data_IF_886101504569
#
_entry.id   IF_886101504569
#
_cell.length_a   1.000
_cell.length_b   1.000
_cell.length_c   1.000
_cell.angle_alpha   90.00
_cell.angle_beta   90.00
_cell.angle_gamma   90.00
#
_symmetry.space_group_name_H-M   'P 1'
#
loop_
_entity.id
_entity.type
_entity.pdbx_description
1 polymer ?
#
# COMPACT_ATOMS: atom_id res chain seq x y z
N UNK A 1 9.84 7.98 4.06
CA UNK A 1 10.69 9.31 2.95
C UNK A 1 9.54 10.78 3.73
N UNK A 2 10.04 11.84 3.43
CA UNK A 2 9.43 12.68 4.35
C UNK A 2 7.88 13.35 2.97
N UNK A 3 6.41 13.70 3.28
CA UNK A 3 5.67 13.50 2.38
C UNK A 3 5.76 14.93 1.42
N UNK A 4 6.67 16.02 1.58
CA UNK A 4 7.17 16.78 0.69
C UNK A 4 7.89 16.66 0.05
N UNK A 5 8.21 15.48 -0.65
CA UNK A 5 9.67 15.02 -1.04
C UNK A 5 8.42 13.40 -2.06
N UNK A 6 7.72 13.03 -1.52
CA UNK A 6 6.50 12.16 -2.17
C UNK A 6 5.97 13.01 -3.37
N UNK A 7 5.12 14.19 -2.89
CA UNK A 7 4.39 15.43 -3.59
C UNK A 7 5.40 15.54 -4.52
N UNK A 8 6.71 16.03 -4.44
CA UNK A 8 7.53 17.07 -5.21
C UNK A 8 8.09 15.78 -6.02
N UNK A 9 8.11 14.40 -5.70
CA UNK A 9 8.31 13.10 -7.24
C UNK A 9 7.04 13.57 -8.10
N UNK A 10 6.23 13.10 -7.17
CA UNK A 10 4.94 13.28 -8.43
C UNK A 10 4.60 14.17 -9.56
N UNK A 11 4.79 15.43 -8.83
CA UNK A 11 5.04 16.49 -9.51
C UNK A 11 5.78 16.55 -10.74
N UNK A 12 7.01 16.23 -10.37
CA UNK A 12 8.28 16.28 -11.65
C UNK A 12 8.03 15.04 -12.37
N UNK A 13 7.32 13.98 -11.33
CA UNK A 13 6.99 12.73 -12.65
C UNK A 13 5.84 13.33 -13.83
N UNK A 14 4.69 13.55 -13.51
CA UNK A 14 3.81 14.52 -13.99
C UNK A 14 4.32 14.97 -15.11
N UNK A 15 4.83 16.00 -14.75
CA UNK A 15 5.79 17.52 -15.44
C UNK A 15 6.43 16.62 -16.81
N UNK A 16 7.27 15.75 -16.51
CA UNK A 16 8.05 14.86 -17.33
C UNK A 16 6.95 14.10 -18.43
N UNK A 17 6.09 13.49 -17.79
CA UNK A 17 5.69 12.64 -18.34
C UNK A 17 4.60 13.58 -19.88
N UNK A 18 3.82 14.67 -19.02
CA UNK A 18 3.07 15.67 -20.06
C UNK A 18 3.55 17.09 -19.48
N UNK A 19 4.01 17.61 -20.45
CA UNK A 19 4.43 19.21 -20.44
C UNK A 19 3.33 19.90 -20.16
N UNK A 20 1.89 20.07 -21.29
CA UNK A 20 0.96 20.48 -20.96
C UNK A 20 -0.70 19.92 -19.72
N UNK A 21 0.46 19.16 -18.86
CA UNK A 21 -0.63 18.65 -17.54
C UNK A 21 -1.14 20.17 -17.16
N UNK A 22 -2.19 19.81 -16.64
CA UNK A 22 -2.96 20.73 -16.05
C UNK A 22 -2.97 20.96 -14.33
N UNK A 23 -3.08 22.12 -13.67
CA UNK A 23 -2.90 22.06 -12.78
C UNK A 23 -4.09 21.93 -11.65
N UNK A 24 -4.81 21.32 -12.28
CA UNK A 24 -5.86 20.79 -12.10
C UNK A 24 -6.31 19.24 -12.15
N UNK A 25 -5.73 18.84 -12.36
CA UNK A 25 -5.15 17.08 -13.12
C UNK A 25 -4.33 16.83 -11.83
N UNK A 26 -3.07 17.82 -12.02
CA UNK A 26 -2.15 17.59 -10.57
C UNK A 26 -3.02 17.76 -8.95
N UNK A 27 -3.96 18.45 -8.91
CA UNK A 27 -4.57 18.98 -8.01
C UNK A 27 -4.89 17.47 -7.71
N UNK A 28 -5.89 16.89 -8.60
CA UNK A 28 -6.32 15.98 -8.00
C UNK A 28 -5.42 14.46 -7.91
N UNK A 29 -4.56 14.73 -8.82
CA UNK A 29 -3.62 13.46 -8.57
C UNK A 29 -2.80 13.42 -7.43
N UNK A 30 -2.22 14.51 -6.73
CA UNK A 30 -1.63 15.03 -5.30
C UNK A 30 -2.98 15.01 -3.95
N UNK A 31 -4.34 14.79 -4.73
CA UNK A 31 -4.87 14.85 -3.17
C UNK A 31 -5.16 16.10 -2.91
N UNK A 32 -4.45 17.32 -3.47
CA UNK A 32 -4.47 18.38 -2.58
C UNK A 32 -5.51 19.43 -3.36
N UNK A 33 -5.55 20.51 -2.78
CA UNK A 33 -6.61 21.82 -3.32
C UNK A 33 -5.12 22.62 -4.76
N UNK A 34 -5.89 23.24 -5.06
CA UNK A 34 -5.19 23.93 -6.64
C UNK A 34 -5.33 25.02 -6.39
N UNK A 35 -4.99 25.73 -5.26
CA UNK A 35 -4.10 26.86 -4.32
C UNK A 35 -2.71 26.53 -3.70
N UNK A 36 -3.09 25.02 -3.16
CA UNK A 36 -1.60 24.38 -2.86
C UNK A 36 -0.54 23.83 -3.53
N UNK A 37 -1.16 23.07 -4.58
CA UNK A 37 -0.68 22.64 -5.90
C UNK A 37 0.39 23.49 -6.92
N UNK A 38 -0.22 24.82 -7.21
CA UNK A 38 0.13 26.17 -7.37
C UNK A 38 1.39 26.63 -6.74
N UNK A 39 0.99 26.53 -5.41
CA UNK A 39 2.44 26.74 -4.55
C UNK A 39 3.51 26.11 -4.65
N UNK A 40 3.28 24.70 -4.76
CA UNK A 40 4.47 23.56 -5.19
C UNK A 40 5.20 24.04 -6.62
N UNK A 41 4.49 24.06 -7.54
CA UNK A 41 4.71 24.56 -8.77
C UNK A 41 5.62 25.51 -8.77
N UNK A 42 5.30 26.25 -8.13
CA UNK A 42 6.01 27.51 -8.32
C UNK A 42 7.47 27.28 -7.17
N UNK A 43 7.35 26.95 -6.02
CA UNK A 43 8.10 26.64 -5.34
C UNK A 43 9.13 25.80 -6.24
N UNK A 44 9.02 24.64 -6.86
CA UNK A 44 9.74 23.67 -7.61
C UNK A 44 10.68 24.62 -9.34
N UNK A 45 9.74 26.15 -9.71
CA UNK A 45 10.32 26.67 -10.84
C UNK A 45 11.09 27.43 -9.98
N UNK A 46 10.93 28.10 -8.61
CA UNK A 46 12.04 28.96 -7.90
C UNK A 46 13.37 27.93 -8.11
N UNK A 47 13.03 27.06 -7.55
CA UNK A 47 14.14 26.32 -7.14
C UNK A 47 15.06 25.57 -8.31
N UNK A 48 14.60 25.95 -9.70
CA UNK A 48 15.03 25.37 -10.88
C UNK A 48 14.91 24.16 -11.74
N UNK A 49 14.13 23.73 -10.95
CA UNK A 49 13.41 21.97 -11.36
C UNK A 49 12.86 21.89 -12.31
N UNK A 50 11.81 23.09 -12.66
CA UNK A 50 11.27 23.22 -13.55
C UNK A 50 10.65 24.58 -14.38
N UNK A 51 10.33 24.53 -15.41
CA UNK A 51 10.47 25.89 -16.00
C UNK A 51 9.20 26.22 -16.64
N UNK A 52 8.51 27.07 -16.24
CA UNK A 52 6.99 27.65 -16.42
C UNK A 52 7.26 28.54 -17.55
N UNK A 53 6.67 28.44 -18.55
CA UNK A 53 5.97 28.81 -20.24
C UNK A 53 4.57 28.71 -20.53
N UNK A 54 4.44 30.43 -20.94
CA UNK A 54 2.77 30.81 -21.53
C UNK A 54 3.05 30.42 -23.24
N UNK A 55 2.31 29.87 -23.64
CA UNK A 55 2.34 29.67 -25.39
C UNK A 55 1.00 30.21 -25.10
N UNK A 56 0.89 30.78 -26.64
CA UNK A 56 -0.12 31.34 -26.86
C UNK A 56 -1.05 30.22 -27.50
N UNK A 57 -2.85 30.44 -27.16
CA UNK A 57 -3.19 31.14 -26.42
C UNK A 57 -3.65 31.01 -25.20
N UNK A 58 -2.87 31.47 -24.11
CA UNK A 58 -2.55 31.55 -22.79
C UNK A 58 -2.44 30.08 -22.21
N UNK A 59 -2.01 28.99 -22.92
CA UNK A 59 -1.75 27.71 -22.56
C UNK A 59 -0.43 27.91 -21.62
N UNK A 60 -0.49 27.67 -20.59
CA UNK A 60 0.76 27.04 -19.46
C UNK A 60 1.52 26.08 -19.77
N UNK A 61 2.58 25.64 -19.86
CA UNK A 61 3.72 24.47 -20.34
C UNK A 61 4.96 24.54 -19.46
N UNK A 62 4.46 23.24 -18.84
CA UNK A 62 5.41 22.99 -17.82
C UNK A 62 6.45 22.33 -18.31
N UNK A 63 8.20 22.54 -18.41
CA UNK A 63 9.40 21.94 -18.50
C UNK A 63 9.74 21.14 -17.78
N UNK A 64 10.45 20.15 -17.43
CA UNK A 64 11.82 19.69 -16.43
C UNK A 64 13.08 20.39 -16.82
N UNK A 65 13.75 20.46 -16.65
CA UNK A 65 15.11 20.77 -16.41
C UNK A 65 16.37 20.27 -16.18
N UNK A 66 17.28 19.88 -16.57
CA UNK A 66 18.31 18.99 -15.95
C UNK A 66 18.36 18.63 -14.98
N UNK A 67 18.42 20.21 -14.01
CA UNK A 67 18.56 19.87 -12.44
C UNK A 67 17.26 19.46 -11.69
N UNK A 68 16.17 19.48 -12.87
CA UNK A 68 14.87 18.93 -11.95
C UNK A 68 14.85 17.09 -12.58
N UNK A 69 15.52 17.06 -13.11
CA UNK A 69 15.88 15.71 -13.77
C UNK A 69 16.56 15.12 -12.78
N UNK A 70 17.71 15.30 -12.48
CA UNK A 70 19.01 15.41 -10.91
C UNK A 70 17.92 14.64 -9.53
N UNK A 71 17.28 15.67 -9.33
CA UNK A 71 16.70 15.77 -8.21
C UNK A 71 15.12 14.86 -8.75
N UNK A 72 14.30 14.68 -9.89
CA UNK A 72 13.63 13.54 -9.56
C UNK A 72 14.39 12.22 -9.46
N UNK A 73 15.64 12.05 -9.89
CA UNK A 73 15.96 10.61 -9.84
C UNK A 73 16.72 10.66 -8.75
N UNK A 74 16.63 11.81 -8.07
CA UNK A 74 17.36 11.76 -6.57
C UNK A 74 16.51 11.03 -5.68
N UNK A 75 15.16 11.70 -5.66
CA UNK A 75 13.76 11.50 -5.34
C UNK A 75 13.22 9.98 -5.30
N UNK A 76 13.45 9.76 -6.04
CA UNK A 76 12.67 8.07 -6.94
C UNK A 76 13.71 7.10 -6.22
N UNK A 77 15.27 7.65 -6.15
CA UNK A 77 15.98 6.54 -5.32
C UNK A 77 16.09 6.49 -4.17
N UNK A 78 15.29 7.82 -3.25
CA UNK A 78 14.68 8.14 -1.97
C UNK A 78 13.26 7.18 -1.85
N UNK A 79 12.79 7.42 -2.57
CA UNK A 79 11.09 6.32 -2.27
C UNK A 79 11.72 5.25 -3.04
N UNK A 80 12.38 4.69 -3.61
CA UNK A 80 12.95 3.48 -3.64
C UNK A 80 13.52 2.61 -2.25
N UNK A 81 14.09 3.32 -1.55
CA UNK A 81 14.86 2.79 -0.28
C UNK A 81 13.71 3.05 0.97
N UNK A 82 12.74 3.88 0.71
CA UNK A 82 11.81 3.89 1.77
C UNK A 82 10.68 2.79 1.72
N UNK A 83 10.54 2.37 0.41
CA UNK A 83 9.55 0.93 -0.06
C UNK A 83 10.10 -0.10 0.31
N UNK A 84 11.50 -0.07 0.25
CA UNK A 84 12.17 -1.51 0.87
C UNK A 84 12.48 -2.10 2.16
N UNK A 85 12.51 -0.71 2.69
CA UNK A 85 12.77 -0.48 4.30
C UNK A 85 11.41 -1.05 4.74
N UNK A 86 10.48 -0.39 4.29
CA UNK A 86 9.28 -0.42 4.83
C UNK A 86 8.46 -1.87 4.25
N UNK A 87 8.76 -2.68 3.42
CA UNK A 87 8.64 -3.83 3.21
C UNK A 87 9.02 -4.59 3.95
N UNK A 88 10.51 -4.66 4.46
CA UNK A 88 11.52 -5.66 5.42
C UNK A 88 10.93 -5.48 6.75
N UNK A 89 10.07 -3.69 7.08
CA UNK A 89 9.65 -3.81 8.65
C UNK A 89 8.53 -4.73 8.14
N UNK A 90 7.53 -4.53 7.68
CA UNK A 90 6.15 -5.37 7.79
C UNK A 90 6.28 -6.88 7.38
N UNK A 91 7.42 -7.46 6.75
CA UNK A 91 7.67 -8.89 6.38
C UNK A 91 8.42 -9.34 7.95
N UNK A 92 8.61 -8.39 9.11
CA UNK A 92 10.01 -9.02 10.06
C UNK A 92 8.44 -8.91 11.17
N UNK A 93 7.22 -8.05 10.93
CA UNK A 93 5.98 -8.25 12.29
C UNK A 93 5.16 -9.23 11.20
N UNK A 94 5.25 -9.48 10.15
CA UNK A 94 4.50 -10.84 9.89
C UNK A 94 5.10 -11.91 10.35
N UNK A 95 6.19 -12.11 10.31
CA UNK A 95 6.98 -13.14 10.75
C UNK A 95 6.85 -13.22 12.38
N UNK A 96 7.00 -12.24 13.16
CA UNK A 96 6.79 -12.00 14.49
C UNK A 96 5.30 -13.13 14.70
N UNK A 97 4.28 -12.27 14.11
CA UNK A 97 3.02 -12.59 14.50
C UNK A 97 2.56 -14.67 14.23
N UNK A 98 3.29 -14.40 13.54
CA UNK A 98 2.98 -15.91 12.52
C UNK A 98 4.14 -16.67 14.15
N UNK A 99 5.18 -16.56 14.44
CA UNK A 99 5.90 -17.31 15.29
C UNK A 99 5.34 -17.12 16.57
N UNK A 100 4.67 -16.00 16.85
CA UNK A 100 3.90 -15.86 17.83
C UNK A 100 2.49 -16.88 18.01
N UNK A 101 1.42 -17.09 16.96
CA UNK A 101 0.79 -18.01 16.76
C UNK A 101 1.22 -19.24 17.16
N UNK A 102 2.05 -19.64 16.08
CA UNK A 102 2.29 -21.24 16.22
C UNK A 102 3.20 -21.33 17.81
N UNK A 103 3.87 -20.81 18.33
CA UNK A 103 3.76 -21.05 20.05
C UNK A 103 2.48 -21.24 20.74
N UNK A 104 1.42 -20.34 20.43
CA UNK A 104 0.30 -20.32 21.11
C UNK A 104 -0.59 -21.88 20.45
N UNK A 105 0.33 -22.96 19.47
CA UNK A 105 -0.32 -23.77 18.91
C UNK A 105 -1.09 -23.69 17.80
N UNK A 106 -1.16 -22.66 17.29
CA UNK A 106 -1.53 -22.50 15.98
C UNK A 106 -1.03 -23.46 15.02
N UNK A 107 -1.99 -24.05 13.91
CA UNK A 107 -1.11 -25.09 13.07
C UNK A 107 -1.67 -24.75 11.20
N UNK A 108 -2.82 -24.41 11.24
CA UNK A 108 -3.70 -23.99 10.57
C UNK A 108 -4.36 -22.72 10.35
N UNK A 109 -4.00 -21.52 9.43
CA UNK A 109 -4.60 -20.26 8.97
C UNK A 109 -5.06 -20.65 7.60
N UNK A 110 -5.62 -19.05 8.15
CA UNK A 110 -6.72 -18.60 6.75
C UNK A 110 -6.17 -17.17 6.32
N UNK A 111 -6.13 -16.46 5.71
CA UNK A 111 -5.71 -15.13 5.51
C UNK A 111 -6.66 -14.10 4.64
N UNK A 112 -7.44 -13.00 5.72
CA UNK A 112 -8.28 -12.32 5.30
C UNK A 112 -7.33 -10.83 4.42
N UNK A 113 -8.11 -11.11 3.26
CA UNK A 113 -7.94 -10.13 2.33
C UNK A 113 -6.88 -10.84 0.83
N UNK A 114 -6.70 -10.09 -0.25
CA UNK A 114 -5.94 -11.15 -1.52
C UNK A 114 -5.44 -9.55 -2.31
N UNK A 115 -5.25 -8.65 -1.17
CA UNK A 115 -4.10 -7.44 -2.07
C UNK A 115 -2.29 -7.75 -1.41
N UNK A 116 -1.35 -6.99 -1.51
CA UNK A 116 -0.19 -7.15 -1.43
C UNK A 116 0.09 -7.19 -0.37
N UNK A 117 -0.33 -7.04 0.67
CA UNK A 117 -0.32 -7.94 2.05
C UNK A 117 -0.52 -8.96 2.49
N UNK A 118 -1.40 -9.98 2.12
CA UNK A 118 -1.64 -11.08 1.98
C UNK A 118 -0.88 -11.76 1.15
N UNK A 119 -0.22 -11.44 -0.22
CA UNK A 119 1.28 -11.86 -0.73
C UNK A 119 1.96 -12.17 0.39
N UNK A 120 2.55 -11.02 1.05
CA UNK A 120 3.78 -10.81 2.04
C UNK A 120 2.99 -11.89 3.11
N UNK A 121 2.12 -11.68 3.56
CA UNK A 121 1.69 -12.78 4.40
C UNK A 121 1.77 -14.23 3.88
N UNK A 122 1.52 -14.42 2.85
CA UNK A 122 1.60 -16.04 2.20
C UNK A 122 3.12 -16.29 2.39
N UNK A 123 3.90 -15.30 1.33
CA UNK A 123 5.44 -15.62 1.45
C UNK A 123 6.12 -16.12 2.92
N UNK A 124 5.54 -14.96 3.58
CA UNK A 124 6.03 -15.65 5.14
C UNK A 124 5.75 -16.59 6.04
N UNK A 125 4.58 -17.13 5.53
CA UNK A 125 3.84 -18.30 5.82
C UNK A 125 4.83 -19.38 4.99
N UNK A 126 5.00 -19.60 4.38
CA UNK A 126 6.10 -20.58 3.69
C UNK A 126 7.27 -20.59 4.52
N UNK A 127 7.97 -20.13 5.10
CA UNK A 127 8.67 -20.04 5.87
C UNK A 127 8.98 -20.56 7.39
N UNK A 128 7.49 -21.01 7.50
CA UNK A 128 6.56 -21.60 8.43
C UNK A 128 6.52 -23.15 8.63
N UNK A 129 6.27 -23.49 9.86
CA UNK A 129 5.03 -24.84 10.02
C UNK A 129 3.95 -24.85 9.84
N UNK A 130 3.76 -23.09 9.80
CA UNK A 130 1.66 -23.14 9.57
C UNK A 130 1.31 -23.47 7.88
N UNK A 131 0.09 -24.14 7.92
CA UNK A 131 -0.41 -24.38 6.91
C UNK A 131 -1.40 -23.12 6.46
N UNK A 132 -1.44 -22.80 5.01
CA UNK A 132 -2.47 -22.28 4.84
C UNK A 132 -3.59 -23.03 4.24
N UNK A 133 -5.13 -22.25 4.79
CA UNK A 133 -6.40 -23.34 4.26
C UNK A 133 -6.68 -22.69 2.90
N UNK A 134 -6.68 -21.12 2.88
CA UNK A 134 -7.50 -20.15 2.20
C UNK A 134 -7.23 -19.12 2.32
N UNK A 135 -7.85 -17.91 1.28
CA UNK A 135 -8.15 -16.22 1.60
C UNK A 135 -10.02 -16.12 1.66
N UNK A 136 -9.54 -15.20 2.55
CA UNK A 136 -11.38 -14.57 2.53
C UNK A 136 -11.35 -12.95 1.84
N UNK A 137 -12.17 -12.83 1.16
CA UNK A 137 -12.29 -11.61 0.38
C UNK A 137 -13.57 -11.53 0.03
N UNK A 138 -14.32 -10.31 0.28
CA UNK A 138 -15.56 -10.30 -0.13
C UNK A 138 -15.61 -9.43 -1.52
N UNK A 139 -14.90 -9.24 -2.26
CA UNK A 139 -14.66 -8.92 -4.04
C UNK A 139 -14.29 -10.23 -4.93
N UNK A 140 -13.80 -11.23 -3.90
CA UNK A 140 -13.22 -12.62 -4.88
C UNK A 140 -13.82 -13.72 -4.31
N UNK A 141 -14.60 -14.35 -5.23
CA UNK A 141 -14.94 -15.96 -5.02
C UNK A 141 -14.12 -17.13 -5.84
N UNK A 142 -12.90 -16.78 -6.54
CA UNK A 142 -11.99 -17.87 -7.14
C UNK A 142 -11.26 -18.28 -6.22
N UNK A 143 -10.06 -18.33 -6.81
CA UNK A 143 -8.61 -18.80 -6.06
C UNK A 143 -7.31 -17.98 -6.41
N UNK A 144 -6.65 -17.33 -5.11
CA UNK A 144 -5.69 -16.56 -5.46
C UNK A 144 -4.43 -17.16 -4.88
N UNK A 145 -3.21 -16.62 -5.53
CA UNK A 145 -2.24 -18.17 -4.97
C UNK A 145 -2.11 -19.31 -5.16
N UNK A 146 -3.48 -19.84 -5.83
CA UNK A 146 -3.39 -21.63 -5.89
C UNK A 146 -4.66 -21.58 -5.09
N UNK A 147 -4.86 -21.10 -4.18
CA UNK A 147 -5.37 -21.38 -2.50
C UNK A 147 -6.90 -20.89 -2.94
N UNK A 148 -8.00 -21.15 -2.46
CA UNK A 148 -9.17 -21.24 -2.96
C UNK A 148 -9.95 -19.45 -2.02
N UNK A 149 -10.77 -19.30 -2.15
CA UNK A 149 -10.96 -18.05 -1.91
C UNK A 149 -12.65 -17.92 -1.32
N UNK A 150 -12.78 -17.68 -0.21
CA UNK A 150 -14.34 -17.63 -0.05
C UNK A 150 -14.67 -16.46 0.56
N UNK A 151 -16.07 -15.86 0.84
CA UNK A 151 -16.39 -15.07 1.44
C UNK A 151 -16.67 -14.70 2.97
N UNK A 152 -16.86 -13.96 3.62
CA UNK A 152 -16.39 -14.32 5.29
C UNK A 152 -17.60 -15.41 5.48
N UNK A 153 -18.77 -14.77 5.13
CA UNK A 153 -19.65 -16.16 5.63
C UNK A 153 -19.92 -17.17 5.52
N UNK A 154 -18.86 -17.64 4.66
CA UNK A 154 -18.86 -18.52 4.02
C UNK A 154 -17.58 -19.46 4.88
N UNK A 155 -16.61 -19.02 5.37
CA UNK A 155 -15.72 -19.56 6.73
C UNK A 155 -15.50 -20.38 7.16
N UNK A 156 -16.57 -20.37 8.12
CA UNK A 156 -17.39 -21.04 8.82
C UNK A 156 -17.30 -22.41 8.41
N UNK A 157 -17.33 -23.22 7.62
CA UNK A 157 -16.92 -24.53 7.02
C UNK A 157 -15.89 -24.90 6.47
N UNK A 158 -14.70 -23.80 7.07
CA UNK A 158 -13.36 -24.55 6.87
C UNK A 158 -12.71 -25.03 8.07
N UNK A 159 -11.64 -25.97 8.18
CA UNK A 159 -11.39 -26.23 9.66
C UNK A 159 -9.77 -25.11 9.58
N UNK A 160 -9.68 -24.52 10.57
CA UNK A 160 -8.40 -23.53 10.75
C UNK A 160 -8.64 -23.53 11.97
N UNK A 161 -7.27 -22.66 12.76
CA UNK A 161 -7.12 -22.27 14.07
C UNK A 161 -7.51 -20.92 13.98
N UNK A 162 -6.45 -20.44 13.33
CA UNK A 162 -6.80 -18.11 13.47
C UNK A 162 -6.81 -17.64 11.97
N UNK A 163 -7.50 -16.59 11.63
CA UNK A 163 -7.19 -15.75 10.54
C UNK A 163 -6.37 -14.56 10.81
N UNK A 164 -5.22 -14.60 9.90
CA UNK A 164 -4.78 -13.26 9.72
C UNK A 164 -4.98 -12.14 8.63
N UNK A 165 -5.65 -11.21 9.45
CA UNK A 165 -5.97 -9.78 8.94
C UNK A 165 -5.04 -9.09 8.25
N UNK A 166 -5.47 -8.94 6.97
CA UNK A 166 -4.45 -8.39 6.10
C UNK A 166 -4.66 -6.87 5.52
N UNK A 167 -5.93 -6.27 5.86
CA UNK A 167 -6.05 -5.10 4.98
C UNK A 167 -5.96 -4.10 6.99
N UNK A 168 -5.17 -3.40 6.19
CA UNK A 168 -4.80 -2.58 7.96
C UNK A 168 -5.66 -1.31 7.58
N UNK A 169 -6.28 -0.85 6.47
CA UNK A 169 -7.24 0.32 6.60
C UNK A 169 -8.57 0.51 7.44
N UNK A 170 -8.89 -1.28 7.95
CA UNK A 170 -10.32 -0.73 8.48
C UNK A 170 -10.08 -1.75 9.51
N UNK A 171 -8.83 -2.23 9.94
CA UNK A 171 -8.59 -3.66 10.83
C UNK A 171 -9.84 -4.12 11.80
N UNK A 172 -10.81 -2.98 12.51
CA UNK A 172 -11.52 -3.27 14.03
C UNK A 172 -12.63 -3.53 12.74
N UNK A 173 -13.30 -3.01 11.61
CA UNK A 173 -14.54 -4.09 10.61
C UNK A 173 -14.44 -4.92 10.41
N UNK A 174 -12.62 -5.25 9.61
CA UNK A 174 -13.17 -6.73 9.07
C UNK A 174 -12.76 -7.68 10.56
N UNK A 175 -12.44 -7.46 11.88
CA UNK A 175 -12.29 -8.16 12.86
C UNK A 175 -13.89 -8.15 13.49
N UNK A 176 -14.61 -7.12 12.99
CA UNK A 176 -16.06 -7.23 13.65
C UNK A 176 -17.13 -8.07 12.55
N UNK A 177 -16.65 -8.00 11.59
CA UNK A 177 -17.15 -8.83 10.43
C UNK A 177 -16.85 -10.35 10.46
N UNK A 178 -15.47 -10.70 10.59
CA UNK A 178 -15.53 -12.01 10.54
C UNK A 178 -15.49 -12.71 12.03
N UNK A 179 -15.41 -11.89 13.14
CA UNK A 179 -16.02 -12.32 14.86
C UNK A 179 -17.08 -12.75 14.24
N UNK A 180 -18.45 -12.39 13.36
CA UNK A 180 -19.58 -12.81 13.06
C UNK A 180 -19.48 -14.62 13.24
N UNK A 181 -18.77 -14.71 12.16
CA UNK A 181 -18.65 -15.94 11.31
C UNK A 181 -17.81 -16.91 11.92
N UNK A 182 -16.66 -16.51 13.31
CA UNK A 182 -15.84 -17.41 13.86
C UNK A 182 -16.47 -18.13 14.97
N UNK A 183 -16.07 -18.92 14.95
CA UNK A 183 -16.02 -19.91 16.80
C UNK A 183 -15.35 -19.47 17.33
N UNK A 184 -15.97 -19.36 18.84
CA UNK A 184 -15.15 -18.66 19.75
C UNK A 184 -13.67 -19.22 20.15
N UNK A 185 -13.05 -20.20 19.84
CA UNK A 185 -12.13 -20.75 20.24
C UNK A 185 -10.86 -20.69 19.17
N UNK A 186 -11.00 -19.62 17.86
CA UNK A 186 -10.67 -19.38 16.82
C UNK A 186 -9.86 -18.00 16.96
N UNK A 187 -8.58 -17.89 16.48
CA UNK A 187 -7.73 -16.52 17.04
C UNK A 187 -8.01 -15.26 15.41
N UNK A 188 -8.07 -14.32 16.04
CA UNK A 188 -8.18 -13.55 14.78
C UNK A 188 -6.35 -13.02 15.10
N UNK A 189 -5.38 -12.62 14.21
CA UNK A 189 -4.27 -12.51 14.05
C UNK A 189 -4.19 -11.07 13.55
N UNK A 190 -3.90 -9.78 14.14
CA UNK A 190 -3.71 -8.56 13.47
C UNK A 190 -1.86 -8.58 13.67
N UNK A 191 -1.46 -7.29 12.57
CA UNK A 191 -0.08 -6.81 12.98
C UNK A 191 -0.26 -5.17 13.49
N UNK A 192 0.87 -5.61 14.52
CA UNK A 192 0.69 -4.34 15.03
C UNK A 192 1.39 -3.76 14.74
N UNK A 193 0.79 -2.02 14.38
CA UNK A 193 1.44 -1.23 13.65
C UNK A 193 2.65 -0.32 14.53
N UNK A 194 1.88 -0.62 16.04
CA UNK A 194 3.15 0.14 16.77
C UNK A 194 3.85 -0.35 17.27
N UNK A 195 5.23 -0.14 17.97
CA UNK A 195 5.82 -0.82 18.68
C UNK A 195 5.87 0.20 20.14
#
# INVERSE_FOLDING_TARGET
MKLQGQRDLLLLSEVERDAHVTQRSLASKLGVALGLTNLYLKRLAHKGYIKISMIPPHRIRYLLTPQGLAEKSRLTYQYMQYSIAHYRDMRTRLRRTLTEAMAEGVKHVVIYGTGELAEMAYLSLKETNLTLVGFIDDKRQDRFLSHPVCAPDLVGGWEFDAVLLTDLENVEKHREIIGRHLAPERKILTLSLVD
#
